data_IF_448725255959
#
_entry.id   IF_448725255959
#
_cell.length_a   1.000
_cell.length_b   1.000
_cell.length_c   1.000
_cell.angle_alpha   90.00
_cell.angle_beta   90.00
_cell.angle_gamma   90.00
#
_symmetry.space_group_name_H-M   'P 1'
#
loop_
_entity.id
_entity.type
_entity.pdbx_description
1 polymer ?
#
# COMPACT_ATOMS: atom_id res chain seq x y z
N UNK A 1 -13.18 -14.08 -25.64
CA UNK A 1 -13.87 -12.51 -25.75
C UNK A 1 -14.63 -12.82 -24.44
N UNK A 2 -14.38 -11.92 -23.39
CA UNK A 2 -14.61 -11.85 -22.11
C UNK A 2 -15.91 -11.96 -21.26
N UNK A 3 -16.12 -13.53 -20.37
CA UNK A 3 -17.38 -14.02 -19.76
C UNK A 3 -18.32 -12.89 -20.13
N UNK A 4 -19.59 -12.85 -20.16
CA UNK A 4 -20.23 -12.10 -19.83
C UNK A 4 -20.97 -12.56 -18.45
N UNK A 5 -21.21 -11.72 -17.58
CA UNK A 5 -22.15 -11.88 -16.17
C UNK A 5 -24.04 -10.96 -16.43
N UNK A 6 -23.96 -10.18 -17.47
CA UNK A 6 -24.93 -9.69 -17.76
C UNK A 6 -26.60 -10.44 -17.40
N UNK A 7 -26.73 -11.97 -17.78
CA UNK A 7 -27.88 -12.44 -17.11
C UNK A 7 -28.49 -12.78 -15.96
N UNK A 8 -27.07 -12.88 -15.26
CA UNK A 8 -26.82 -13.22 -13.90
C UNK A 8 -26.84 -11.45 -13.05
N UNK A 9 -26.47 -10.83 -13.17
CA UNK A 9 -26.57 -9.28 -13.14
C UNK A 9 -28.08 -9.08 -13.11
N UNK A 10 -28.66 -9.36 -14.41
CA UNK A 10 -30.20 -8.74 -14.16
C UNK A 10 -31.42 -9.79 -13.72
N UNK A 11 -30.92 -10.86 -13.27
CA UNK A 11 -31.28 -12.18 -12.83
C UNK A 11 -31.30 -11.29 -11.43
N UNK A 12 -30.23 -11.38 -10.42
CA UNK A 12 -30.39 -11.20 -9.53
C UNK A 12 -30.85 -9.68 -8.75
N UNK A 13 -30.58 -8.79 -9.55
CA UNK A 13 -31.47 -7.02 -9.34
C UNK A 13 -33.09 -7.48 -9.19
N UNK A 14 -33.31 -8.55 -10.27
CA UNK A 14 -34.63 -8.77 -10.44
C UNK A 14 -35.31 -9.33 -9.29
N UNK A 15 -34.57 -9.90 -8.69
CA UNK A 15 -35.14 -10.97 -7.82
C UNK A 15 -34.26 -11.11 -6.18
N UNK A 16 -33.62 -9.83 -6.02
CA UNK A 16 -33.10 -9.07 -5.22
C UNK A 16 -34.50 -8.96 -3.68
N UNK A 17 -35.39 -9.49 -3.84
CA UNK A 17 -36.42 -9.96 -2.85
C UNK A 17 -36.73 -11.22 -2.44
N UNK A 18 -36.18 -12.03 -2.86
CA UNK A 18 -37.05 -13.52 -2.92
C UNK A 18 -36.00 -14.41 -2.24
N UNK A 19 -36.87 -15.20 -1.23
CA UNK A 19 -35.96 -15.31 0.22
C UNK A 19 -35.00 -16.35 -0.06
N UNK A 20 -35.74 -17.03 -1.20
CA UNK A 20 -35.39 -18.87 -1.80
C UNK A 20 -34.24 -19.30 -2.07
N UNK A 21 -33.58 -18.20 -2.38
CA UNK A 21 -31.70 -17.74 -3.20
C UNK A 21 -30.96 -17.35 -2.30
N UNK A 22 -31.27 -16.54 -1.54
CA UNK A 22 -30.47 -15.26 -0.50
C UNK A 22 -30.94 -15.53 0.72
N UNK A 23 -29.58 -15.96 1.34
CA UNK A 23 -29.68 -15.74 3.21
C UNK A 23 -30.74 -14.66 3.81
N UNK A 24 -30.21 -13.42 3.24
CA UNK A 24 -30.04 -11.76 3.16
C UNK A 24 -30.36 -11.29 1.73
N UNK A 25 -31.22 -10.23 1.46
CA UNK A 25 -31.38 -9.32 0.68
C UNK A 25 -30.14 -8.56 0.35
N UNK A 26 -30.02 -8.68 -1.26
CA UNK A 26 -28.69 -8.56 -1.21
C UNK A 26 -27.51 -9.18 -1.87
N UNK A 27 -27.25 -10.45 -1.23
CA UNK A 27 -26.14 -11.66 -0.73
C UNK A 27 -25.83 -11.67 -2.45
N UNK A 28 -27.06 -11.96 -3.98
CA UNK A 28 -26.65 -11.53 -4.72
C UNK A 28 -25.76 -10.91 -5.35
N UNK A 29 -25.80 -9.57 -4.63
CA UNK A 29 -24.42 -8.07 -5.52
C UNK A 29 -23.61 -8.57 -4.83
N UNK A 30 -23.20 -9.09 -3.52
CA UNK A 30 -21.59 -9.24 -2.85
C UNK A 30 -21.23 -10.29 -3.71
N UNK A 31 -21.87 -11.13 -4.47
CA UNK A 31 -21.36 -12.76 -5.28
C UNK A 31 -21.12 -11.90 -6.41
N UNK A 32 -21.96 -10.76 -7.13
CA UNK A 32 -21.83 -10.16 -8.22
C UNK A 32 -20.60 -9.37 -8.15
N UNK A 33 -19.91 -8.49 -7.03
CA UNK A 33 -18.76 -7.97 -6.72
C UNK A 33 -17.65 -8.88 -6.79
N UNK A 34 -17.73 -10.28 -5.84
CA UNK A 34 -16.58 -11.34 -6.25
C UNK A 34 -16.33 -11.74 -7.41
N UNK A 35 -17.64 -11.66 -8.67
CA UNK A 35 -17.54 -12.53 -9.43
C UNK A 35 -16.47 -11.36 -10.60
N UNK A 36 -17.48 -10.28 -10.56
CA UNK A 36 -16.58 -9.06 -11.08
C UNK A 36 -14.95 -8.99 -11.17
N UNK A 37 -14.58 -9.21 -9.39
CA UNK A 37 -12.92 -9.36 -9.96
C UNK A 37 -12.39 -10.39 -9.58
N UNK A 38 -12.66 -11.83 -9.89
CA UNK A 38 -12.47 -12.43 -10.49
C UNK A 38 -12.25 -13.00 -11.98
N UNK A 39 -13.06 -12.20 -12.77
CA UNK A 39 -12.92 -11.57 -14.28
C UNK A 39 -11.80 -11.09 -14.77
N UNK A 40 -11.57 -10.03 -14.05
CA UNK A 40 -10.33 -9.10 -13.71
C UNK A 40 -9.23 -9.81 -13.82
N UNK A 41 -8.83 -11.07 -12.96
CA UNK A 41 -7.75 -11.42 -12.59
C UNK A 41 -7.84 -12.36 -13.11
N UNK A 42 -8.41 -13.58 -13.54
CA UNK A 42 -8.18 -14.98 -14.04
C UNK A 42 -8.69 -14.72 -15.63
N UNK A 43 -7.61 -15.81 -15.64
CA UNK A 43 -7.13 -16.20 -17.26
C UNK A 43 -8.95 -16.88 -17.97
N UNK A 44 -9.36 -16.94 -19.01
CA UNK A 44 -9.87 -17.53 -19.82
C UNK A 44 -10.66 -18.81 -19.61
N UNK A 45 -9.32 -19.57 -19.56
CA UNK A 45 -8.86 -21.06 -19.14
C UNK A 45 -9.20 -21.87 -17.81
N UNK A 46 -9.06 -20.72 -17.16
CA UNK A 46 -9.76 -20.82 -15.69
C UNK A 46 -11.62 -21.91 -15.47
N UNK A 47 -11.20 -22.72 -14.68
CA UNK A 47 -12.22 -23.53 -14.41
C UNK A 47 -13.59 -22.71 -13.73
N UNK A 48 -12.78 -21.58 -13.04
CA UNK A 48 -14.21 -20.63 -12.39
C UNK A 48 -14.52 -19.68 -13.64
N UNK A 49 -14.09 -19.54 -14.39
CA UNK A 49 -14.81 -18.87 -15.27
C UNK A 49 -15.70 -19.73 -15.96
N UNK A 50 -15.93 -20.77 -16.55
CA UNK A 50 -16.62 -21.91 -17.14
C UNK A 50 -17.42 -21.74 -16.37
N UNK A 51 -17.28 -21.64 -14.55
CA UNK A 51 -18.40 -22.06 -13.98
C UNK A 51 -19.64 -20.48 -13.92
N UNK A 52 -18.63 -19.22 -14.06
CA UNK A 52 -19.50 -18.57 -14.02
C UNK A 52 -20.58 -18.01 -15.78
N UNK A 53 -19.89 -18.41 -16.62
CA UNK A 53 -20.54 -18.57 -17.73
C UNK A 53 -21.59 -19.82 -17.35
N UNK A 54 -21.73 -20.99 -17.06
CA UNK A 54 -22.91 -21.70 -16.82
C UNK A 54 -23.95 -21.30 -16.04
N UNK A 55 -23.12 -20.37 -15.25
CA UNK A 55 -23.84 -19.90 -14.20
C UNK A 55 -25.01 -18.29 -14.34
N UNK A 56 -24.34 -17.96 -15.80
CA UNK A 56 -24.77 -17.02 -16.41
C UNK A 56 -25.90 -17.48 -17.51
N UNK A 57 -25.67 -18.46 -18.11
CA UNK A 57 -26.94 -19.60 -18.90
C UNK A 57 -27.76 -19.79 -18.25
N UNK A 58 -27.52 -20.24 -17.01
CA UNK A 58 -28.44 -20.78 -16.42
C UNK A 58 -29.28 -19.58 -15.99
N UNK A 59 -29.08 -18.37 -15.66
CA UNK A 59 -29.62 -17.20 -15.07
C UNK A 59 -30.69 -16.74 -16.18
N UNK A 60 -30.34 -17.27 -17.53
CA UNK A 60 -30.65 -16.51 -18.92
C UNK A 60 -31.92 -17.62 -18.94
N UNK A 61 -32.46 -19.02 -18.94
CA UNK A 61 -33.02 -19.80 -18.58
C UNK A 61 -33.84 -19.25 -17.85
N UNK A 62 -34.42 -18.68 -16.58
CA UNK A 62 -34.90 -18.33 -15.41
C UNK A 62 -36.03 -16.78 -15.87
N UNK A 63 -35.52 -16.53 -17.21
CA UNK A 63 -36.47 -15.42 -17.71
C UNK A 63 -37.80 -15.42 -18.23
N UNK A 64 -37.74 -16.88 -18.58
CA UNK A 64 -38.92 -17.36 -19.62
C UNK A 64 -40.41 -17.93 -18.94
N UNK A 65 -39.90 -18.10 -17.73
CA UNK A 65 -40.78 -19.23 -17.01
C UNK A 65 -41.52 -18.88 -16.05
N UNK A 66 -42.65 -19.19 -15.33
CA UNK A 66 -43.41 -18.65 -14.06
C UNK A 66 -42.32 -19.39 -12.98
N UNK A 67 -42.16 -18.59 -11.31
CA UNK A 67 -41.69 -19.10 -10.47
C UNK A 67 -42.36 -20.86 -10.05
N UNK A 68 -41.28 -21.16 -9.90
CA UNK A 68 -41.34 -23.03 -9.68
C UNK A 68 -40.87 -23.45 -11.09
N UNK A 69 -40.27 -23.71 -12.06
CA UNK A 69 -39.49 -24.54 -13.25
C UNK A 69 -38.49 -25.45 -12.50
N UNK A 70 -38.25 -26.51 -13.03
CA UNK A 70 -36.62 -27.05 -13.13
C UNK A 70 -35.44 -26.35 -12.89
N UNK A 71 -35.76 -25.36 -14.11
CA UNK A 71 -34.80 -23.85 -14.21
C UNK A 71 -34.19 -23.12 -13.40
N UNK A 72 -35.47 -23.02 -12.51
CA UNK A 72 -35.66 -21.97 -11.20
C UNK A 72 -34.85 -22.90 -10.27
N UNK A 73 -34.31 -23.88 -10.04
CA UNK A 73 -34.45 -25.05 -9.27
C UNK A 73 -32.64 -25.50 -9.87
N UNK A 74 -32.81 -25.82 -10.95
CA UNK A 74 -30.98 -25.49 -11.32
C UNK A 74 -30.45 -24.55 -10.83
N UNK A 75 -30.94 -23.51 -11.38
CA UNK A 75 -30.28 -21.95 -10.92
C UNK A 75 -30.04 -22.11 -9.40
N UNK A 76 -30.64 -22.39 -9.07
CA UNK A 76 -30.90 -22.21 -7.55
C UNK A 76 -29.52 -23.39 -6.66
N UNK A 77 -29.44 -24.33 -7.26
CA UNK A 77 -28.39 -25.36 -7.04
C UNK A 77 -27.08 -25.03 -7.69
N UNK A 78 -27.12 -24.42 -8.88
CA UNK A 78 -25.33 -23.93 -9.16
C UNK A 78 -25.15 -22.72 -8.27
N UNK A 79 -26.12 -21.56 -8.41
CA UNK A 79 -25.85 -20.63 -7.50
C UNK A 79 -25.06 -20.47 -6.18
N UNK A 80 -25.82 -21.94 -5.55
CA UNK A 80 -25.26 -22.64 -4.32
C UNK A 80 -23.74 -22.50 -4.24
N UNK A 81 -23.63 -23.79 -5.16
CA UNK A 81 -22.41 -24.25 -5.48
C UNK A 81 -21.62 -23.75 -5.98
N UNK A 82 -21.68 -22.33 -6.43
CA UNK A 82 -21.00 -21.15 -6.79
C UNK A 82 -20.15 -20.29 -5.84
N UNK A 83 -21.27 -19.86 -5.25
CA UNK A 83 -21.16 -19.81 -3.45
C UNK A 83 -19.88 -20.26 -3.04
N UNK A 84 -20.16 -21.34 -2.55
CA UNK A 84 -19.60 -22.15 -1.88
C UNK A 84 -18.21 -22.33 -2.25
N UNK A 85 -17.83 -22.51 -3.89
CA UNK A 85 -16.36 -21.94 -4.78
C UNK A 85 -16.24 -20.90 -4.51
N UNK A 86 -16.83 -19.79 -3.61
CA UNK A 86 -15.85 -18.53 -3.90
C UNK A 86 -14.96 -18.29 -2.78
N UNK A 87 -15.05 -19.48 -2.02
CA UNK A 87 -14.50 -19.49 -0.43
C UNK A 87 -13.02 -19.78 -0.87
N UNK A 88 -12.24 -20.11 -2.40
CA UNK A 88 -11.09 -20.23 -2.64
C UNK A 88 -10.31 -19.07 -3.40
N UNK A 89 -11.60 -18.20 -3.63
CA UNK A 89 -11.21 -16.72 -4.43
C UNK A 89 -10.93 -15.90 -2.41
N UNK A 90 -11.64 -16.21 -1.97
CA UNK A 90 -11.68 -15.00 -0.60
C UNK A 90 -10.20 -15.51 0.54
N UNK A 91 -9.55 -16.19 -0.36
CA UNK A 91 -8.11 -16.37 0.21
C UNK A 91 -7.15 -15.85 -1.18
N UNK A 92 -5.95 -15.59 -0.23
CA UNK A 92 -5.12 -15.41 -1.15
C UNK A 92 -4.70 -15.99 -2.18
N UNK A 93 -4.61 -15.86 -3.36
CA UNK A 93 -3.94 -16.72 -4.36
C UNK A 93 -2.37 -17.16 -4.05
N UNK A 94 -2.42 -18.79 -4.22
CA UNK A 94 -0.60 -18.68 -4.02
C UNK A 94 -0.29 -18.85 -5.75
N UNK A 95 0.04 -17.49 -5.53
CA UNK A 95 0.65 -16.90 -7.74
C UNK A 95 1.65 -16.86 -7.33
N UNK A 96 3.02 -18.11 -7.47
CA UNK A 96 4.32 -18.06 -7.75
C UNK A 96 5.14 -16.89 -8.72
N UNK A 97 3.96 -16.45 -9.28
CA UNK A 97 4.69 -15.94 -10.48
C UNK A 97 4.56 -13.88 -10.14
N UNK A 98 3.69 -13.51 -9.92
CA UNK A 98 4.22 -12.42 -9.39
C UNK A 98 5.33 -11.54 -8.90
N UNK A 99 5.88 -10.65 -9.78
CA UNK A 99 7.51 -10.09 -9.21
C UNK A 99 6.86 -9.05 -7.46
N UNK A 100 6.00 -8.77 -7.45
CA UNK A 100 5.72 -7.83 -6.30
C UNK A 100 4.97 -8.57 -5.13
N UNK A 101 4.94 -9.36 -3.85
CA UNK A 101 4.16 -9.92 -3.23
C UNK A 101 3.13 -8.84 -2.59
N UNK A 102 3.77 -7.40 -2.13
CA UNK A 102 3.05 -6.61 -1.55
C UNK A 102 1.69 -5.86 -2.52
N UNK A 103 1.83 -6.11 -3.90
CA UNK A 103 0.65 -5.58 -4.80
C UNK A 103 0.20 -6.91 -4.70
N UNK A 104 0.38 -7.95 -5.15
CA UNK A 104 -0.52 -8.99 -4.77
C UNK A 104 -1.34 -8.96 -3.32
N UNK A 105 -1.02 -9.01 -2.08
CA UNK A 105 -2.10 -8.71 -1.04
C UNK A 105 -2.24 -7.06 -0.90
N UNK A 106 -2.07 -6.13 -1.83
CA UNK A 106 -2.78 -4.82 -1.67
C UNK A 106 -4.63 -4.79 -2.19
N UNK A 107 -3.94 -5.94 -3.74
CA UNK A 107 -5.28 -5.94 -4.56
C UNK A 107 -6.07 -7.30 -4.47
N UNK A 108 -5.53 -8.03 -3.36
CA UNK A 108 -6.75 -8.58 -2.78
C UNK A 108 -7.10 -8.07 -1.26
N UNK A 109 -6.79 -7.10 -0.38
CA UNK A 109 -7.27 -6.36 0.18
C UNK A 109 -8.29 -5.61 0.02
N UNK A 110 -8.50 -4.57 -1.49
CA UNK A 110 -9.12 -4.11 -2.05
C UNK A 110 -10.22 -4.64 -2.28
N UNK A 111 -10.22 -6.11 -3.06
CA UNK A 111 -11.44 -6.66 -3.10
C UNK A 111 -11.74 -6.74 -1.57
N UNK A 112 -11.79 -6.96 -0.01
CA UNK A 112 -12.09 -7.19 0.68
C UNK A 112 -12.56 -6.15 1.25
N UNK A 113 -11.90 -4.91 0.86
CA UNK A 113 -12.24 -3.57 0.84
C UNK A 113 -13.95 -3.53 0.05
N UNK A 114 -13.46 -3.87 -1.18
CA UNK A 114 -14.99 -3.40 -1.79
C UNK A 114 -15.95 -4.73 -1.82
N UNK A 115 -15.91 -5.43 -0.90
CA UNK A 115 -16.91 -6.76 -0.10
C UNK A 115 -18.00 -6.01 0.85
N UNK A 116 -16.75 -5.16 2.18
CA UNK A 116 -17.16 -4.34 3.37
C UNK A 116 -18.04 -3.20 2.47
N UNK A 117 -18.07 -2.49 2.00
CA UNK A 117 -18.74 -1.46 1.22
C UNK A 117 -20.21 -1.70 0.83
N UNK A 118 -19.69 -2.84 0.10
CA UNK A 118 -21.07 -3.38 -0.43
C UNK A 118 -21.99 -3.81 0.89
N UNK A 119 -21.47 -4.25 1.83
CA UNK A 119 -22.33 -5.03 3.20
C UNK A 119 -22.93 -3.74 3.35
N UNK A 120 -22.00 -2.80 3.79
CA UNK A 120 -22.40 -1.59 4.37
C UNK A 120 -23.47 -0.54 3.59
N UNK A 121 -23.87 -0.59 2.13
CA UNK A 121 -24.42 -0.46 1.77
C UNK A 121 -25.60 -0.88 1.70
N UNK A 122 -25.63 -2.26 1.42
CA UNK A 122 -26.80 -3.47 1.66
C UNK A 122 -27.55 -3.14 3.28
N UNK A 123 -26.79 -3.21 4.25
CA UNK A 123 -27.27 -3.02 5.31
C UNK A 123 -28.25 -4.15 5.74
N UNK A 124 -27.52 -5.54 6.09
CA UNK A 124 -28.32 -6.75 6.16
C UNK A 124 -29.15 -6.31 7.56
N UNK A 125 -30.25 -6.88 7.91
CA UNK A 125 -30.56 -6.20 9.16
C UNK A 125 -29.49 -7.21 10.59
N UNK A 126 -29.08 -8.12 10.37
CA UNK A 126 -28.24 -8.29 10.85
C UNK A 126 -27.29 -7.73 11.26
N UNK A 127 -26.50 -7.41 10.15
CA UNK A 127 -25.42 -5.96 10.80
C UNK A 127 -25.69 -4.69 11.26
N UNK A 128 -27.09 -4.42 11.55
CA UNK A 128 -27.16 -3.22 12.59
C UNK A 128 -26.49 -3.11 13.59
N UNK A 129 -26.18 -4.38 14.17
CA UNK A 129 -26.03 -4.30 15.79
C UNK A 129 -23.96 -4.53 15.67
N UNK A 130 -23.69 -4.41 14.44
CA UNK A 130 -22.54 -4.75 14.09
C UNK A 130 -21.70 -3.41 13.17
N UNK A 131 -22.43 -2.56 12.65
CA UNK A 131 -21.76 -1.72 11.55
C UNK A 131 -21.05 -0.79 12.50
N UNK A 132 -20.38 -0.42 13.54
CA UNK A 132 -19.55 0.14 14.10
C UNK A 132 -18.56 -0.40 13.54
N UNK A 133 -18.32 -1.87 14.00
CA UNK A 133 -17.06 -2.90 13.99
C UNK A 133 -16.72 -3.22 12.71
N UNK A 134 -17.65 -3.15 11.73
CA UNK A 134 -17.25 -3.36 10.12
C UNK A 134 -16.89 -2.53 9.69
N UNK A 135 -17.20 -1.08 10.25
CA UNK A 135 -16.64 0.13 9.34
C UNK A 135 -15.18 0.05 10.49
N UNK A 136 -14.99 -0.39 11.64
CA UNK A 136 -13.83 -0.18 11.77
C UNK A 136 -12.73 -1.03 11.52
N UNK A 137 -13.18 -2.47 11.03
CA UNK A 137 -12.64 -3.28 10.29
C UNK A 137 -12.13 -2.80 9.24
N UNK A 138 -13.35 -1.98 8.34
CA UNK A 138 -12.66 -1.42 7.00
C UNK A 138 -11.63 -0.20 6.80
N UNK A 139 -11.75 0.05 8.26
CA UNK A 139 -10.84 1.37 8.22
C UNK A 139 -9.70 0.29 8.51
N UNK A 140 -9.46 -0.63 9.45
CA UNK A 140 -8.23 -1.35 9.67
C UNK A 140 -7.65 -1.42 8.17
N UNK A 141 -8.16 -2.61 7.20
CA UNK A 141 -8.31 -2.71 6.01
C UNK A 141 -7.50 -1.19 5.46
N UNK A 142 -8.08 -0.23 5.10
CA UNK A 142 -7.47 0.89 4.45
C UNK A 142 -6.29 0.75 4.82
N UNK A 143 -6.01 1.23 6.50
CA UNK A 143 -4.60 1.04 6.61
C UNK A 143 -3.83 0.43 6.08
N UNK A 144 -3.74 -1.10 6.03
CA UNK A 144 -3.14 -1.95 5.56
C UNK A 144 -2.81 -2.24 4.36
N UNK A 145 -3.46 -1.42 3.56
CA UNK A 145 -3.32 -1.19 1.88
C UNK A 145 -2.53 -0.12 1.78
N UNK A 146 -2.58 0.93 2.47
CA UNK A 146 -2.13 2.19 2.57
C UNK A 146 -0.25 1.70 2.78
N UNK A 147 -0.24 1.02 3.76
CA UNK A 147 1.31 0.68 4.53
C UNK A 147 1.90 -0.26 3.40
N UNK A 148 1.38 -1.01 2.73
CA UNK A 148 1.47 -1.96 1.64
C UNK A 148 1.76 -0.79 0.31
N UNK A 149 1.19 0.36 0.06
CA UNK A 149 2.13 0.90 -1.15
C UNK A 149 3.11 1.80 -0.71
N UNK A 150 3.47 1.97 0.74
CA UNK A 150 4.38 2.85 1.10
C UNK A 150 6.38 2.13 0.39
N UNK A 151 6.25 2.43 -0.48
CA UNK A 151 7.61 2.13 -0.92
C UNK A 151 8.94 2.54 -0.66
N UNK A 152 9.41 3.48 0.19
CA UNK A 152 10.42 3.80 0.62
C UNK A 152 10.52 3.35 1.73
N UNK A 153 9.66 2.82 2.57
CA UNK A 153 9.57 1.60 4.15
C UNK A 153 10.11 -0.04 3.35
N UNK A 154 9.87 -0.27 2.02
CA UNK A 154 9.57 -1.73 1.25
C UNK A 154 11.08 -1.71 0.97
N UNK A 155 12.35 -0.56 0.51
CA UNK A 155 13.40 -1.33 0.28
C UNK A 155 14.24 -1.30 1.28
N UNK A 156 13.72 -0.97 2.46
CA UNK A 156 14.56 -1.69 3.64
C UNK A 156 14.66 -3.44 3.48
N UNK A 157 16.52 -4.11 3.44
CA UNK A 157 16.45 -5.70 3.26
C UNK A 157 16.27 -5.74 4.94
N UNK A 158 14.93 -5.61 5.51
CA UNK A 158 15.04 -5.64 7.12
C UNK A 158 14.44 -7.00 6.94
N UNK A 159 14.65 -7.98 7.81
CA UNK A 159 13.92 -9.72 7.97
C UNK A 159 12.53 -8.72 8.46
N UNK A 160 12.19 -8.05 9.11
CA UNK A 160 10.86 -7.81 9.55
C UNK A 160 10.06 -7.30 8.76
N UNK A 161 10.55 -6.50 7.57
CA UNK A 161 9.53 -6.51 6.36
C UNK A 161 8.47 -7.43 6.02
N UNK A 162 9.61 -8.90 5.59
CA UNK A 162 9.00 -10.01 5.05
C UNK A 162 8.20 -10.90 6.40
N UNK A 163 8.44 -10.77 7.46
CA UNK A 163 7.73 -11.37 8.52
C UNK A 163 6.40 -10.36 8.76
N UNK A 164 6.43 -9.11 8.67
CA UNK A 164 5.20 -8.36 8.38
C UNK A 164 4.14 -8.74 7.90
N UNK A 165 4.66 -8.63 6.44
CA UNK A 165 4.07 -9.03 5.29
C UNK A 165 3.32 -10.54 5.24
N UNK A 166 3.76 -11.03 5.78
CA UNK A 166 3.45 -12.67 6.05
C UNK A 166 2.30 -12.74 6.83
N UNK A 167 2.26 -12.13 7.85
CA UNK A 167 1.40 -11.37 9.31
C UNK A 167 0.29 -10.69 8.45
N UNK A 168 0.44 -9.59 7.43
CA UNK A 168 -0.71 -9.05 6.88
C UNK A 168 -1.27 -9.99 6.19
N UNK A 169 -0.58 -11.01 5.53
CA UNK A 169 -1.08 -11.87 4.50
C UNK A 169 -2.22 -12.69 5.25
N UNK A 170 -1.96 -13.46 6.23
CA UNK A 170 -2.44 -14.62 6.73
C UNK A 170 -3.72 -13.24 7.58
N UNK A 171 -3.56 -12.29 8.07
CA UNK A 171 -5.22 -11.69 8.60
C UNK A 171 -6.09 -11.35 7.64
N UNK A 172 -5.20 -11.07 6.50
CA UNK A 172 -6.19 -10.68 5.37
C UNK A 172 -6.51 -11.67 4.78
N UNK A 173 -6.69 -13.36 4.97
CA UNK A 173 -6.84 -14.66 4.61
C UNK A 173 -8.06 -14.66 5.89
N UNK A 174 -7.64 -14.57 6.76
CA UNK A 174 -8.53 -14.49 8.17
C UNK A 174 -9.85 -14.10 7.88
N UNK A 175 -9.54 -12.72 7.37
CA UNK A 175 -10.78 -11.39 6.94
C UNK A 175 -11.65 -12.49 5.70
N UNK A 176 -10.54 -12.88 4.93
CA UNK A 176 -11.87 -13.18 3.71
C UNK A 176 -12.25 -14.58 4.07
N UNK A 177 -11.70 -15.38 4.95
CA UNK A 177 -12.63 -16.40 5.36
C UNK A 177 -14.26 -16.31 6.64
N UNK A 178 -13.89 -15.12 7.36
CA UNK A 178 -15.07 -14.35 8.18
C UNK A 178 -16.20 -13.98 6.59
N UNK A 179 -15.38 -12.99 5.63
CA UNK A 179 -16.82 -13.04 4.57
C UNK A 179 -17.10 -14.10 3.99
N UNK A 180 -16.65 -14.84 3.85
CA UNK A 180 -17.20 -15.90 3.22
C UNK A 180 -17.99 -16.95 4.05
N UNK A 181 -17.67 -16.99 5.21
CA UNK A 181 -18.46 -17.88 6.34
C UNK A 181 -19.47 -17.02 6.72
N UNK A 182 -19.68 -15.72 6.80
CA UNK A 182 -20.82 -15.59 7.02
C UNK A 182 -22.19 -14.67 6.03
N UNK A 183 -21.41 -13.70 5.11
CA UNK A 183 -21.77 -13.39 3.62
C UNK A 183 -21.91 -14.14 2.77
N UNK A 184 -21.56 -15.09 2.22
CA UNK A 184 -20.97 -16.17 0.96
C UNK A 184 -21.65 -17.51 1.59
N UNK A 185 -22.72 -17.88 2.88
CA UNK A 185 -22.96 -18.84 3.24
C UNK A 185 -24.46 -19.16 2.87
N UNK A 186 -24.89 -20.42 2.97
CA UNK A 186 -26.15 -20.77 2.43
C UNK A 186 -27.07 -20.51 3.94
N UNK A 187 -26.58 -21.56 4.74
CA UNK A 187 -26.99 -21.10 6.09
C UNK A 187 -27.17 -20.44 6.81
N UNK A 188 -28.26 -20.36 8.11
CA UNK A 188 -28.29 -19.01 9.05
C UNK A 188 -27.33 -18.52 9.53
N UNK A 189 -26.85 -16.80 9.28
CA UNK A 189 -26.17 -16.66 10.36
C UNK A 189 -26.16 -16.70 11.73
N UNK A 190 -25.28 -17.07 12.35
CA UNK A 190 -25.51 -17.04 13.79
C UNK A 190 -24.67 -15.89 14.45
N UNK A 191 -25.08 -14.76 14.46
CA UNK A 191 -25.32 -13.62 14.94
C UNK A 191 -24.05 -13.60 16.41
N UNK A 192 -24.12 -13.84 17.35
CA UNK A 192 -23.22 -14.66 18.18
C UNK A 192 -21.87 -14.63 18.26
N UNK A 193 -21.54 -15.75 16.92
CA UNK A 193 -20.15 -16.26 16.41
C UNK A 193 -19.88 -15.44 15.47
N UNK A 194 -20.47 -14.82 14.68
CA UNK A 194 -20.42 -13.57 13.86
C UNK A 194 -19.54 -12.28 15.17
N UNK A 195 -20.01 -11.83 16.18
CA UNK A 195 -19.23 -10.87 16.63
C UNK A 195 -17.90 -11.35 17.65
N UNK A 196 -18.18 -12.83 17.87
CA UNK A 196 -16.81 -12.83 18.67
C UNK A 196 -15.45 -13.35 17.41
N UNK A 197 -15.70 -13.94 15.57
CA UNK A 197 -14.65 -13.58 15.31
C UNK A 197 -14.82 -12.25 14.60
N UNK A 198 -15.65 -11.10 14.88
CA UNK A 198 -15.32 -9.80 14.27
C UNK A 198 -14.23 -9.51 15.32
N UNK A 199 -14.25 -9.40 17.23
CA UNK A 199 -14.03 -9.43 17.59
C UNK A 199 -12.17 -9.71 17.96
N UNK A 200 -12.24 -10.83 17.78
CA UNK A 200 -11.44 -11.98 17.51
C UNK A 200 -10.42 -11.29 16.64
N UNK A 201 -10.83 -11.05 15.55
CA UNK A 201 -9.75 -10.20 13.97
C UNK A 201 -9.81 -8.44 14.32
N UNK A 202 -10.30 -8.16 15.03
CA UNK A 202 -10.17 -6.71 15.46
C UNK A 202 -9.05 -6.58 16.64
N UNK A 203 -8.99 -7.57 17.18
CA UNK A 203 -7.95 -8.10 18.18
C UNK A 203 -6.63 -8.50 17.68
N UNK A 204 -6.33 -9.03 16.40
CA UNK A 204 -5.55 -9.24 16.09
C UNK A 204 -4.56 -8.20 14.78
N UNK A 205 -5.68 -6.90 14.70
CA UNK A 205 -4.93 -5.90 13.92
C UNK A 205 -3.94 -4.91 14.57
N UNK A 206 -4.39 -4.98 15.99
CA UNK A 206 -3.82 -4.06 17.22
C UNK A 206 -2.56 -4.73 17.18
N UNK A 207 -2.26 -5.55 17.45
CA UNK A 207 -0.71 -5.80 17.50
C UNK A 207 0.13 -6.05 16.45
N UNK A 208 -0.12 -5.74 14.97
CA UNK A 208 0.22 -5.90 13.71
C UNK A 208 0.58 -4.49 13.35
N UNK A 209 -0.57 -3.40 14.28
CA UNK A 209 0.00 -1.92 14.07
C UNK A 209 0.86 -1.52 14.91
N UNK A 210 1.16 -2.15 15.68
CA UNK A 210 2.76 -1.96 16.57
C UNK A 210 3.44 -2.43 16.12
N UNK A 211 3.93 -3.64 15.75
CA UNK A 211 5.18 -4.05 14.79
C UNK A 211 5.08 -2.89 13.70
N UNK A 212 4.16 -2.66 12.89
CA UNK A 212 4.09 -1.96 11.81
C UNK A 212 4.84 -0.09 12.03
N UNK A 213 4.29 -0.16 13.15
CA UNK A 213 4.58 1.34 13.81
C UNK A 213 5.99 0.98 14.04
N UNK A 214 6.45 0.00 14.70
CA UNK A 214 8.08 -0.20 15.16
C UNK A 214 8.90 -0.23 14.14
N UNK A 215 8.53 -0.85 12.89
CA UNK A 215 8.94 -1.01 11.34
C UNK A 215 9.64 0.41 10.74
N UNK A 216 8.33 0.94 10.98
CA UNK A 216 8.34 2.30 10.31
C UNK A 216 9.81 2.96 10.98
N UNK A 217 9.50 3.52 12.31
CA UNK A 217 10.97 3.95 13.07
C UNK A 217 11.83 3.69 13.02
N UNK A 218 12.11 1.98 13.00
CA UNK A 218 13.51 1.63 13.04
C UNK A 218 13.58 1.50 11.02
N UNK A 219 13.07 1.43 9.70
CA UNK A 219 13.13 1.70 8.68
C UNK A 219 13.94 2.97 8.40
N UNK A 220 12.98 3.89 8.89
CA UNK A 220 13.34 5.93 8.75
C UNK A 220 14.98 5.91 9.33
N UNK A 221 14.91 5.53 10.46
CA UNK A 221 16.37 5.54 11.02
C UNK A 221 17.78 4.79 10.37
N UNK A 222 17.33 3.62 9.76
CA UNK A 222 18.03 3.12 8.49
C UNK A 222 17.92 3.21 7.52
N UNK A 223 17.66 4.20 6.98
CA UNK A 223 17.54 4.93 5.77
C UNK A 223 18.82 5.60 5.60
N UNK A 224 20.03 5.72 5.16
CA UNK A 224 20.62 6.29 4.36
C UNK A 224 20.04 7.26 3.58
N UNK A 225 19.99 8.19 2.82
CA UNK A 225 18.90 8.46 1.20
C UNK A 225 19.31 7.45 0.37
N UNK A 226 18.11 6.83 0.28
CA UNK A 226 18.22 5.65 -0.67
C UNK A 226 17.59 5.44 -2.14
N UNK A 227 19.04 5.98 -2.88
CA UNK A 227 18.67 5.33 -4.47
C UNK A 227 17.70 5.85 -5.20
N UNK A 228 17.46 7.06 -5.34
CA UNK A 228 16.73 7.83 -6.63
C UNK A 228 17.08 7.34 -7.67
N UNK A 229 17.04 6.96 -8.97
CA UNK A 229 17.61 6.83 -10.52
C UNK A 229 18.19 8.29 -10.55
N UNK A 230 19.79 8.07 -10.83
CA UNK A 230 20.29 9.26 -11.69
C UNK A 230 20.26 9.69 -12.69
N UNK A 231 18.86 10.15 -12.82
CA UNK A 231 18.52 10.35 -14.34
C UNK A 231 17.46 11.61 -14.38
N UNK A 232 17.22 12.41 -13.01
CA UNK A 232 15.99 13.74 -12.86
C UNK A 232 17.45 15.37 -12.80
N UNK A 233 17.14 15.49 -13.53
CA UNK A 233 18.03 17.00 -13.31
C UNK A 233 16.83 17.65 -12.05
N UNK A 234 18.03 17.59 -10.82
CA UNK A 234 18.09 17.87 -9.19
C UNK A 234 18.01 18.95 -9.19
N UNK A 235 16.89 20.02 -9.17
CA UNK A 235 16.50 21.21 -9.06
C UNK A 235 16.16 22.02 -7.76
N UNK A 236 16.65 23.18 -7.50
CA UNK A 236 15.84 24.18 -6.26
C UNK A 236 14.43 24.13 -6.88
N UNK A 237 14.10 23.89 -8.17
CA UNK A 237 12.53 24.01 -8.12
C UNK A 237 11.40 23.54 -7.31
N UNK A 238 12.20 21.92 -7.17
CA UNK A 238 11.30 20.62 -6.20
C UNK A 238 10.87 21.50 -5.08
N UNK A 239 11.57 22.09 -4.65
CA UNK A 239 11.17 22.88 -3.02
C UNK A 239 10.14 23.49 -3.16
N UNK A 240 10.20 24.23 -4.50
CA UNK A 240 9.27 25.45 -4.47
C UNK A 240 7.88 24.79 -4.79
N UNK A 241 8.22 23.71 -5.97
CA UNK A 241 6.85 22.57 -6.23
C UNK A 241 6.19 22.24 -4.91
N UNK A 242 7.09 21.53 -4.23
CA UNK A 242 6.75 20.77 -2.56
C UNK A 242 5.80 21.74 -1.63
N UNK A 243 6.24 22.96 -1.66
CA UNK A 243 5.56 24.38 -0.66
C UNK A 243 4.51 24.09 -1.44
N UNK A 244 4.26 24.50 -2.61
CA UNK A 244 3.03 24.77 -3.76
C UNK A 244 2.01 23.48 -3.16
N UNK A 245 2.49 22.18 -3.55
CA UNK A 245 1.86 21.30 -3.46
C UNK A 245 1.17 20.95 -1.56
N UNK A 246 2.03 21.48 -0.39
CA UNK A 246 1.51 21.46 0.61
C UNK A 246 0.75 22.52 0.63
N UNK A 247 0.63 23.41 0.40
CA UNK A 247 -0.70 25.04 0.41
C UNK A 247 -1.65 24.29 0.06
N UNK A 248 -1.69 24.14 -1.41
CA UNK A 248 -2.87 23.15 -1.65
C UNK A 248 -3.46 22.17 -0.88
N UNK A 249 -2.75 21.69 -0.78
CA UNK A 249 -3.19 20.46 0.57
C UNK A 249 -4.17 21.02 1.94
N UNK A 250 -3.59 22.32 1.98
CA UNK A 250 -3.63 22.43 3.42
C UNK A 250 -4.85 23.71 3.27
N UNK A 251 -4.87 23.91 2.34
CA UNK A 251 -6.34 24.55 1.62
C UNK A 251 -7.65 23.64 1.53
N UNK A 252 -7.30 22.36 1.41
CA UNK A 252 -8.49 21.44 0.68
C UNK A 252 -9.65 21.23 2.13
N UNK A 253 -10.65 20.95 1.64
CA UNK A 253 -11.55 20.81 3.03
C UNK A 253 -11.65 19.33 3.21
N UNK A 254 -10.76 18.69 3.69
CA UNK A 254 -10.87 17.21 4.69
C UNK A 254 -10.70 17.21 5.93
N UNK A 255 -11.68 16.57 6.53
CA UNK A 255 -11.50 16.55 8.38
C UNK A 255 -10.17 16.01 8.66
N UNK A 256 -9.49 15.31 7.93
CA UNK A 256 -8.09 14.38 7.65
C UNK A 256 -7.32 15.38 8.44
N UNK A 257 -7.43 16.25 7.40
CA UNK A 257 -6.25 17.37 6.96
C UNK A 257 -6.35 18.32 8.86
N UNK A 258 -7.58 18.84 8.87
CA UNK A 258 -7.82 19.81 10.31
C UNK A 258 -6.51 19.00 11.39
N UNK A 259 -6.93 17.53 11.56
CA UNK A 259 -5.92 16.81 12.76
C UNK A 259 -4.70 17.17 12.41
N UNK A 260 -4.51 16.74 11.11
CA UNK A 260 -2.95 16.82 11.04
C UNK A 260 -2.26 18.07 10.72
N UNK A 261 -2.65 19.10 10.33
CA UNK A 261 -2.89 20.55 10.45
C UNK A 261 -1.41 21.51 10.82
N UNK A 262 -1.45 21.20 11.79
CA UNK A 262 -0.27 21.89 12.83
C UNK A 262 1.16 21.35 12.15
N UNK A 263 1.09 20.39 12.03
CA UNK A 263 2.01 19.32 11.81
C UNK A 263 2.35 19.53 10.10
N UNK A 264 1.60 19.30 9.72
CA UNK A 264 2.01 19.85 7.91
C UNK A 264 2.32 21.45 8.21
N UNK A 265 1.84 22.24 8.40
CA UNK A 265 2.27 23.63 8.62
C UNK A 265 3.61 23.87 9.32
N UNK A 266 4.15 23.03 9.98
CA UNK A 266 5.58 23.19 10.92
C UNK A 266 6.50 22.43 9.44
N UNK A 267 5.88 21.41 8.66
CA UNK A 267 6.56 20.79 7.67
C UNK A 267 7.02 21.92 6.66
N UNK A 268 6.09 22.72 6.52
CA UNK A 268 6.04 23.54 5.26
C UNK A 268 6.91 25.14 5.66
N UNK A 269 6.92 25.26 7.01
CA UNK A 269 7.35 26.24 8.18
C UNK A 269 9.21 25.76 7.59
N UNK A 270 9.20 24.60 8.41
CA UNK A 270 10.89 24.23 7.63
C UNK A 270 11.20 23.93 6.81
N UNK A 271 10.65 23.55 5.88
CA UNK A 271 10.91 23.73 3.83
C UNK A 271 11.12 25.19 3.80
N UNK A 272 10.13 26.08 4.51
CA UNK A 272 10.62 27.15 3.79
C UNK A 272 11.97 27.72 4.44
N UNK A 273 12.44 27.15 5.48
CA UNK A 273 13.66 27.98 6.16
C UNK A 273 14.85 26.82 5.45
N UNK A 274 14.96 26.02 5.18
CA UNK A 274 15.94 25.49 4.01
C UNK A 274 15.88 26.01 2.60
N UNK A 275 15.38 26.50 2.02
CA UNK A 275 14.85 27.31 0.73
C UNK A 275 16.10 28.51 0.50
N UNK A 276 16.60 29.21 1.68
CA UNK A 276 17.31 30.57 1.73
C UNK A 276 19.37 29.17 1.85
N UNK A 277 19.46 28.61 2.79
CA UNK A 277 20.47 27.95 3.44
C UNK A 277 20.81 26.96 1.96
N UNK A 278 20.22 26.15 0.94
CA UNK A 278 20.31 25.77 -0.16
C UNK A 278 20.91 26.94 -1.28
N UNK A 279 20.31 28.31 -1.00
CA UNK A 279 20.58 29.48 -2.07
C UNK A 279 22.66 29.80 -2.10
N UNK A 280 22.48 29.53 -0.33
CA UNK A 280 23.72 30.30 -0.22
C UNK A 280 25.00 29.22 -0.89
N UNK A 281 24.35 27.82 -0.47
CA UNK A 281 25.35 26.45 -1.17
C UNK A 281 25.64 26.85 -2.07
N UNK A 282 24.71 27.11 -3.17
CA UNK A 282 24.72 26.81 -4.17
C UNK A 282 25.57 28.30 -5.45
N UNK A 283 25.72 28.89 -4.75
CA UNK A 283 26.52 29.92 -4.48
C UNK A 283 28.36 29.64 -4.81
N UNK A 284 28.25 28.75 -3.75
CA UNK A 284 29.49 28.67 -3.42
C UNK A 284 30.07 27.17 -4.24
N UNK A 285 28.96 26.77 -5.15
CA UNK A 285 29.40 25.19 -5.80
C UNK A 285 29.51 24.11 -5.30
N UNK A 286 29.36 23.95 -3.95
CA UNK A 286 29.62 23.01 -3.00
C UNK A 286 29.31 21.59 -3.71
N UNK A 287 30.27 20.01 -3.71
CA UNK A 287 30.03 19.64 -4.66
C UNK A 287 28.62 18.80 -3.84
N UNK A 288 28.49 18.74 -2.41
CA UNK A 288 27.31 18.39 -1.72
C UNK A 288 26.03 19.12 -1.24
N UNK A 289 26.25 19.92 -2.39
CA UNK A 289 24.86 20.55 -2.54
C UNK A 289 23.67 19.49 -3.46
N UNK A 290 24.22 18.58 -4.32
CA UNK A 290 23.10 17.81 -5.27
C UNK A 290 23.04 16.97 -4.35
N UNK A 291 23.67 16.15 -3.18
CA UNK A 291 23.60 15.14 -1.95
C UNK A 291 22.30 16.10 -1.54
N UNK A 292 22.21 17.12 -0.93
CA UNK A 292 21.17 17.63 0.01
C UNK A 292 19.93 17.68 -1.03
N UNK A 293 19.95 18.57 -2.10
CA UNK A 293 19.23 18.21 -2.91
C UNK A 293 18.13 17.13 -3.22
N UNK A 294 18.96 15.74 -3.44
CA UNK A 294 18.91 14.20 -3.45
C UNK A 294 17.84 14.02 -2.42
N UNK A 295 17.94 14.41 -1.64
CA UNK A 295 17.38 14.33 -0.28
C UNK A 295 15.99 14.84 0.12
N UNK A 296 16.06 16.08 -0.51
CA UNK A 296 15.12 16.77 -0.10
C UNK A 296 13.82 16.46 -1.17
N UNK A 297 14.37 15.97 -2.28
CA UNK A 297 13.69 15.87 -3.29
C UNK A 297 13.19 13.79 -2.79
N UNK A 298 13.82 13.61 -2.41
CA UNK A 298 13.39 11.92 -1.82
C UNK A 298 12.31 12.80 -0.75
N UNK A 299 12.59 13.20 0.29
CA UNK A 299 11.26 14.05 0.98
C UNK A 299 10.59 14.16 0.07
N UNK A 300 9.99 15.23 -0.86
CA UNK A 300 9.12 15.87 -1.40
C UNK A 300 7.91 14.47 -1.79
N UNK A 301 8.91 13.92 -2.74
CA UNK A 301 7.93 12.29 -3.16
C UNK A 301 7.13 11.58 -1.82
N UNK A 302 8.17 11.58 -0.71
CA UNK A 302 7.39 10.20 0.80
C UNK A 302 6.47 11.75 1.11
N UNK A 303 6.27 13.05 1.44
CA UNK A 303 5.64 13.77 1.59
C UNK A 303 4.07 13.69 1.07
N UNK A 304 4.57 13.54 -0.37
CA UNK A 304 3.14 13.85 -1.60
C UNK A 304 2.84 12.27 -1.63
N UNK A 305 3.54 11.17 -0.94
CA UNK A 305 2.77 9.86 -1.17
C UNK A 305 2.04 9.74 0.14
N UNK A 306 2.63 10.16 1.05
CA UNK A 306 2.01 10.41 2.55
C UNK A 306 0.48 11.21 2.41
N UNK A 307 0.14 11.97 1.76
CA UNK A 307 -0.73 13.10 1.52
C UNK A 307 -1.69 12.89 0.40
N UNK A 308 -1.38 12.07 -0.71
CA UNK A 308 -2.10 11.26 -1.54
C UNK A 308 -2.29 9.67 -1.34
N UNK A 309 -2.00 9.00 -0.66
CA UNK A 309 -2.44 8.11 -0.12
C UNK A 309 -3.50 7.27 0.28
N UNK A 310 -4.53 8.70 0.58
CA UNK A 310 -5.44 8.83 1.13
C UNK A 310 -5.91 8.09 3.04
N UNK A 311 -4.70 7.97 3.43
CA UNK A 311 -4.22 7.67 4.32
C UNK A 311 -5.31 7.78 5.59
N UNK A 312 -5.37 6.92 6.40
CA UNK A 312 -6.23 7.06 7.62
C UNK A 312 -5.30 8.41 8.72
N UNK A 313 -5.80 8.84 9.25
CA UNK A 313 -5.45 9.95 9.88
C UNK A 313 -4.18 9.54 11.21
N UNK A 314 -4.28 8.39 11.46
CA UNK A 314 -3.30 7.46 12.67
C UNK A 314 -1.89 7.66 11.25
N UNK A 315 -2.07 6.80 10.13
CA UNK A 315 -1.31 6.85 9.37
C UNK A 315 0.02 8.13 9.00
N UNK A 316 -0.87 9.45 8.75
CA UNK A 316 -0.50 10.38 8.95
C UNK A 316 0.31 10.73 10.54
N UNK A 317 -0.47 10.64 11.03
CA UNK A 317 0.30 11.22 12.80
C UNK A 317 1.40 10.38 12.93
N UNK A 318 1.87 8.79 12.38
CA UNK A 318 2.91 8.44 12.25
C UNK A 318 3.98 8.64 11.38
N UNK A 319 3.93 8.82 10.52
CA UNK A 319 4.63 9.33 9.06
C UNK A 319 5.28 10.86 8.91
N UNK A 320 4.33 11.55 9.55
CA UNK A 320 4.75 13.39 9.10
C UNK A 320 5.71 13.73 10.02
N UNK A 321 5.73 12.79 11.63
CA UNK A 321 6.85 12.96 12.89
C UNK A 321 7.84 12.28 11.95
N UNK A 322 8.00 11.57 11.09
CA UNK A 322 8.90 11.08 10.95
C UNK A 322 10.32 12.04 9.60
N UNK A 323 9.22 12.44 8.96
CA UNK A 323 9.23 13.49 7.34
C UNK A 323 10.23 14.80 8.15
N UNK A 324 9.40 14.99 9.09
CA UNK A 324 9.96 16.50 9.92
C UNK A 324 11.25 16.16 10.67
N UNK A 325 11.61 15.08 11.41
CA UNK A 325 12.86 14.42 11.36
C UNK A 325 13.73 14.64 10.46
N UNK A 326 13.53 14.19 9.28
CA UNK A 326 14.39 13.70 8.30
C UNK A 326 14.85 15.53 7.92
N UNK A 327 13.90 16.67 7.77
CA UNK A 327 14.18 17.85 7.35
C UNK A 327 14.79 18.22 8.04
N UNK A 328 14.49 18.11 9.70
CA UNK A 328 15.53 18.61 10.49
C UNK A 328 16.94 18.39 10.70
N UNK A 329 16.87 17.22 10.27
CA UNK A 329 18.65 16.72 10.27
C UNK A 329 19.58 17.21 8.45
N UNK A 330 18.56 17.20 8.18
CA UNK A 330 19.43 18.31 6.46
C UNK A 330 19.41 19.71 6.97
N UNK A 331 18.35 20.33 7.33
CA UNK A 331 18.89 21.50 8.28
C UNK A 331 20.02 21.48 9.09
N UNK A 332 20.24 20.57 9.87
CA UNK A 332 21.35 20.71 10.77
C UNK A 332 22.62 20.47 10.06
N UNK A 333 22.70 19.75 8.79
CA UNK A 333 23.73 19.25 8.55
C UNK A 333 24.17 20.51 7.13
N UNK A 334 23.07 20.89 6.65
CA UNK A 334 23.36 22.29 5.82
C UNK A 334 24.00 23.00 6.98
N UNK A 335 23.53 23.81 7.67
CA UNK A 335 23.87 24.66 8.40
C UNK A 335 25.32 24.64 8.96
N UNK A 336 25.68 23.26 9.51
CA UNK A 336 27.10 22.68 9.63
C UNK A 336 28.06 23.08 8.52
N UNK A 337 27.60 22.56 7.36
CA UNK A 337 28.65 22.95 5.85
C UNK A 337 28.22 24.37 6.01
N UNK A 338 27.59 24.93 6.04
CA UNK A 338 27.85 26.45 5.49
C UNK A 338 28.62 27.21 6.95
N UNK A 339 28.19 26.99 8.09
CA UNK A 339 29.46 27.19 8.87
C UNK A 339 30.61 26.86 9.01
N UNK A 340 31.22 25.63 8.35
CA UNK A 340 32.49 25.52 7.96
C UNK A 340 32.66 26.11 6.93
N UNK A 341 31.99 26.85 6.09
CA UNK A 341 32.08 27.56 4.74
C UNK A 341 32.64 29.14 5.07
N UNK A 342 31.93 29.86 6.01
CA UNK A 342 31.53 31.33 6.10
C UNK A 342 32.87 31.44 7.41
N UNK A 343 33.31 30.56 8.19
CA UNK A 343 34.68 30.92 9.14
C UNK A 343 33.90 31.81 10.22
N UNK A 344 32.67 32.41 10.25
CA UNK A 344 32.07 33.82 10.94
C UNK A 344 31.84 33.29 12.35
N UNK A 345 32.40 33.63 13.43
CA UNK A 345 31.67 33.24 15.07
C UNK A 345 30.47 34.27 15.26
N UNK A 346 29.60 34.42 14.58
CA UNK A 346 28.31 35.17 14.40
C UNK A 346 26.85 35.05 14.90
N UNK A 347 27.22 34.12 14.42
CA UNK A 347 26.04 33.12 14.70
C UNK A 347 25.85 32.50 15.73
N UNK A 348 25.16 32.77 16.70
CA UNK A 348 24.97 32.27 18.22
C UNK A 348 24.49 30.84 18.08
N UNK A 349 25.03 29.10 17.90
CA UNK A 349 24.31 28.50 18.18
C UNK A 349 23.17 28.57 19.94
N UNK A 350 21.69 27.98 19.48
CA UNK A 350 20.77 27.71 20.40
C UNK A 350 21.53 26.62 21.17
N UNK A 351 21.77 27.38 22.51
CA UNK A 351 22.11 26.88 23.65
C UNK A 351 21.49 25.20 23.99
N UNK A 352 22.00 24.17 24.03
CA UNK A 352 21.69 22.96 24.83
C UNK A 352 20.03 22.58 25.22
N UNK A 353 19.42 22.02 24.15
CA UNK A 353 18.72 20.90 24.46
C UNK A 353 19.17 19.60 24.73
N UNK A 354 19.72 19.34 25.56
CA UNK A 354 20.39 17.93 26.33
C UNK A 354 19.36 17.06 26.19
N UNK A 355 19.30 16.35 25.34
CA UNK A 355 18.48 15.23 25.63
C UNK A 355 19.15 13.80 25.10
N UNK A 356 19.05 12.81 25.60
CA UNK A 356 19.73 11.68 25.92
C UNK A 356 20.47 10.96 24.60
N UNK A 357 21.54 10.39 24.85
CA UNK A 357 22.20 8.96 24.27
C UNK A 357 22.18 8.92 22.74
N UNK A 358 23.52 9.46 22.27
CA UNK A 358 24.19 8.41 22.00
C UNK A 358 25.99 8.60 22.36
N UNK A 359 26.73 8.26 22.99
CA UNK A 359 27.89 8.33 23.34
C UNK A 359 28.58 7.07 22.51
N UNK A 360 29.11 7.32 21.59
CA UNK A 360 29.99 6.03 21.07
C UNK A 360 31.25 7.04 20.52
N UNK A 361 32.21 6.88 21.50
CA UNK A 361 33.80 7.75 21.36
C UNK A 361 34.14 7.42 19.99
N UNK A 362 34.94 8.12 19.44
CA UNK A 362 35.70 8.68 18.16
C UNK A 362 36.91 8.83 18.58
N UNK A 363 37.77 7.83 19.51
CA UNK A 363 39.29 7.85 19.68
C UNK A 363 39.58 7.10 19.61
N UNK A 364 40.84 6.62 18.60
CA UNK A 364 42.26 5.99 18.32
C UNK A 364 42.21 6.14 16.62
N UNK A 365 43.27 7.26 16.46
CA UNK A 365 44.89 7.21 16.56
C UNK A 365 45.60 6.24 15.38
N UNK A 366 45.80 6.38 14.12
CA UNK A 366 46.24 5.64 13.58
C UNK A 366 48.01 5.19 14.18
N UNK A 367 48.61 4.53 13.74
CA UNK A 367 50.22 4.39 13.12
C UNK A 367 50.02 3.91 11.56
N UNK A 368 51.22 3.87 11.65
CA UNK A 368 52.07 4.04 10.20
C UNK A 368 52.50 2.46 9.85
N UNK A 369 52.28 2.18 8.49
CA UNK A 369 53.42 1.44 7.56
C UNK A 369 53.97 0.01 7.66
N UNK A 370 53.87 -0.73 6.57
CA UNK A 370 54.50 -2.24 7.06
C UNK A 370 54.35 -2.64 6.05
N UNK A 371 54.17 -3.21 4.68
CA UNK A 371 54.68 -4.76 3.73
C UNK A 371 53.19 -5.21 2.94
N UNK A 372 53.57 -4.85 2.06
CA UNK A 372 52.66 -5.93 0.65
C UNK A 372 52.52 -7.10 0.92
N UNK A 373 51.44 -7.59 0.34
CA UNK A 373 51.40 -8.28 -1.16
C UNK A 373 49.69 -8.68 -1.63
N UNK A 374 50.23 -8.39 -2.93
CA UNK A 374 49.66 -8.11 -4.18
C UNK A 374 49.45 -9.08 -4.71
N UNK A 375 48.56 -10.05 -4.77
CA UNK A 375 48.34 -11.23 -5.77
C UNK A 375 46.76 -11.36 -6.21
N UNK A 376 46.23 -11.13 -7.57
CA UNK A 376 44.73 -11.89 -7.89
C UNK A 376 43.54 -11.33 -7.83
N UNK A 377 43.35 -10.27 -8.72
CA UNK A 377 41.68 -10.20 -8.87
C UNK A 377 41.74 -9.93 -9.91
N UNK A 378 42.54 -9.83 -11.61
CA UNK A 378 42.15 -9.63 -13.00
C UNK A 378 42.03 -11.01 -13.37
N UNK A 379 41.63 -12.10 -12.58
CA UNK A 379 41.47 -13.74 -13.79
C UNK A 379 39.68 -13.39 -13.89
N UNK A 380 39.07 -12.91 -12.22
CA UNK A 380 37.67 -13.06 -11.67
C UNK A 380 37.06 -12.00 -12.86
N UNK A 381 37.84 -11.07 -13.75
CA UNK A 381 36.60 -9.87 -14.91
C UNK A 381 36.88 -10.76 -16.03
N UNK A 382 37.26 -11.51 -16.42
CA UNK A 382 37.91 -11.72 -18.23
C UNK A 382 36.72 -12.73 -18.20
N UNK A 383 36.14 -13.56 -16.82
CA UNK A 383 35.54 -14.49 -17.11
C UNK A 383 33.63 -14.38 -16.70
N UNK A 384 33.36 -13.28 -16.64
CA UNK A 384 32.27 -12.27 -16.19
C UNK A 384 31.44 -11.85 -17.67
N UNK A 385 32.50 -11.45 -18.58
CA UNK A 385 32.42 -10.57 -20.03
C UNK A 385 31.54 -11.86 -20.67
N UNK A 386 32.43 -12.96 -20.93
CA UNK A 386 32.20 -13.57 -21.87
C UNK A 386 30.65 -14.92 -22.07
N UNK A 387 30.02 -14.61 -20.41
CA UNK A 387 29.11 -14.99 -20.10
C UNK A 387 27.84 -14.15 -19.95
N UNK A 388 27.57 -13.13 -20.35
CA UNK A 388 26.81 -11.81 -20.06
C UNK A 388 26.68 -11.49 -22.32
N UNK A 389 27.70 -12.15 -22.79
CA UNK A 389 26.92 -11.85 -24.27
C UNK A 389 26.94 -12.98 -24.86
N UNK A 390 26.20 -14.34 -24.20
CA UNK A 390 25.45 -15.35 -24.88
C UNK A 390 24.42 -15.17 -24.48
N UNK A 391 23.83 -14.30 -23.59
CA UNK A 391 22.19 -14.20 -23.04
C UNK A 391 21.65 -12.84 -23.95
N UNK A 392 22.61 -12.31 -24.84
CA UNK A 392 21.59 -10.85 -24.81
C UNK A 392 21.90 -11.40 -26.92
N UNK A 393 20.23 -11.19 -26.78
CA UNK A 393 19.52 -11.31 -27.90
C UNK A 393 18.75 -12.68 -28.37
N UNK A 394 17.26 -12.66 -28.61
CA UNK A 394 16.50 -11.68 -29.33
C UNK A 394 15.54 -11.38 -28.10
N UNK A 395 15.72 -10.08 -27.56
CA UNK A 395 13.92 -9.45 -26.75
C UNK A 395 13.76 -8.30 -27.21
N UNK A 396 14.94 -7.74 -28.00
CA UNK A 396 14.66 -6.18 -28.11
C UNK A 396 13.74 -6.12 -29.39
N UNK A 397 12.67 -6.41 -29.47
CA UNK A 397 11.51 -5.69 -30.35
C UNK A 397 10.27 -6.41 -29.73
N UNK A 398 10.32 -6.10 -28.18
CA UNK A 398 8.61 -5.23 -27.94
C UNK A 398 9.20 -4.09 -27.08
N UNK A 399 8.48 -3.43 -27.10
CA UNK A 399 8.16 -1.99 -26.69
C UNK A 399 7.64 -2.30 -25.34
N UNK A 400 8.32 -1.80 -24.16
CA UNK A 400 7.74 -2.08 -22.80
C UNK A 400 7.25 -0.10 -22.52
N UNK A 401 5.90 -0.76 -22.61
CA UNK A 401 4.49 -0.11 -22.60
C UNK A 401 3.70 -0.54 -21.50
N UNK A 402 3.38 0.14 -20.64
CA UNK A 402 2.10 -0.03 -20.00
C UNK A 402 2.24 -1.07 -18.49
N UNK A 403 2.94 -0.54 -17.71
CA UNK A 403 3.39 -1.40 -16.32
C UNK A 403 3.38 0.11 -15.48
N UNK A 404 3.05 1.15 -15.96
CA UNK A 404 2.94 2.65 -14.83
C UNK A 404 1.64 2.83 -14.30
N UNK A 405 0.15 2.40 -15.71
CA UNK A 405 -0.73 2.61 -15.10
C UNK A 405 -1.48 2.74 -13.75
N UNK A 406 -1.20 1.44 -13.00
CA UNK A 406 -1.87 0.97 -11.91
C UNK A 406 -2.42 1.87 -10.59
N UNK A 407 -1.75 2.71 -10.74
CA UNK A 407 -2.01 4.40 -9.50
C UNK A 407 -2.47 5.49 -10.10
N UNK A 408 -2.72 6.07 -11.57
CA UNK A 408 -3.48 6.39 -12.13
C UNK A 408 -4.66 6.29 -12.77
N UNK A 409 -5.56 5.53 -12.17
CA UNK A 409 -6.61 5.28 -12.20
C UNK A 409 -7.90 5.85 -11.07
N UNK A 410 -7.33 6.65 -10.29
CA UNK A 410 -8.34 7.10 -9.17
C UNK A 410 -8.14 8.51 -9.14
N UNK A 411 -8.11 9.00 -9.48
CA UNK A 411 -8.76 10.65 -9.86
C UNK A 411 -10.17 10.47 -10.49
N UNK A 412 -11.08 10.48 -9.50
CA UNK A 412 -12.65 11.00 -10.11
C UNK A 412 -13.18 11.08 -8.15
#
# INVERSE_FOLDING_TARGET
MAPSTYNLRRLLESRSKNERLEVFPGQGRLVLTVTNYILKLCSEDDKIIASIERLDDSAKLCWGYSRHTEEDRNFSILFKSYMSQLKVFLKMPNCKSTPNLNELVAVFIDLLLEILEEILRLQPNFISRFKDKIITLKMELKFLITFLGDTPLQNTKLETTNNLLTEIEVLANEIGSFLHSYFFTTERVLVNRMNLALSDLLGKVEPLKEKIKHHCITASNTLPGGVTPKTAVVSRFLVDSLLDDLKDLMNHKDDRIDYVKDLLTKILEELMLLRPLLADMEVYQHPEVEGFLIQIRDIAYEVEYIINSYAPVWYLTLRLPQVMEKIQRIKMLLEYSTYKMTGDSSLSLPQSAQYPSQQLSLQAQYPLRGQEIFIGLEQIFIGLEDEVTKIATPWMAREPTNYFHFWDAWTW
#
